data_IF_522587446114
#
_entry.id   IF_522587446114
#
_cell.length_a   1.000
_cell.length_b   1.000
_cell.length_c   1.000
_cell.angle_alpha   90.00
_cell.angle_beta   90.00
_cell.angle_gamma   90.00
#
_symmetry.space_group_name_H-M   'P 1'
#
loop_
_entity.id
_entity.type
_entity.pdbx_description
1 polymer ?
#
# COMPACT_ATOMS: atom_id res chain seq x y z
N UNK A 1 -6.70 -25.62 -32.30
CA UNK A 1 -7.63 -25.23 -31.57
C UNK A 1 -7.15 -23.62 -31.77
N UNK A 2 -7.96 -22.97 -32.40
CA UNK A 2 -7.50 -21.34 -32.89
C UNK A 2 -8.14 -19.97 -31.43
N UNK A 3 -6.97 -20.28 -30.71
CA UNK A 3 -7.63 -19.13 -29.41
C UNK A 3 -7.63 -18.24 -29.97
N UNK A 4 -9.05 -17.27 -29.57
CA UNK A 4 -9.90 -16.39 -30.12
C UNK A 4 -8.73 -14.62 -29.35
N UNK A 5 -8.63 -13.94 -29.96
CA UNK A 5 -7.67 -12.50 -29.71
C UNK A 5 -8.42 -11.79 -28.62
N UNK A 6 -7.84 -12.19 -27.46
CA UNK A 6 -8.63 -11.30 -26.41
C UNK A 6 -9.05 -9.82 -26.04
N UNK A 7 -9.76 -9.99 -25.93
CA UNK A 7 -10.52 -8.54 -26.10
C UNK A 7 -9.35 -7.64 -25.82
N UNK A 8 -9.46 -6.21 -26.79
CA UNK A 8 -9.63 -4.68 -26.59
C UNK A 8 -9.47 -4.31 -25.17
N UNK A 9 -8.48 -4.14 -24.09
CA UNK A 9 -8.40 -3.73 -22.91
C UNK A 9 -9.40 -2.58 -23.13
N UNK A 10 -10.60 -3.27 -22.31
CA UNK A 10 -11.55 -1.73 -22.14
C UNK A 10 -11.13 -1.21 -20.97
N UNK A 11 -10.14 -1.11 -20.16
CA UNK A 11 -10.02 -0.11 -19.32
C UNK A 11 -8.51 0.44 -19.34
N UNK A 12 -7.99 1.53 -18.77
CA UNK A 12 -6.65 1.90 -19.13
C UNK A 12 -5.79 1.70 -17.84
N UNK A 13 -6.55 0.61 -16.74
CA UNK A 13 -6.09 0.30 -15.75
C UNK A 13 -6.87 -0.99 -15.19
N UNK A 14 -5.63 -2.10 -15.10
CA UNK A 14 -6.94 -3.31 -14.69
C UNK A 14 -5.66 -3.76 -13.47
N UNK A 15 -6.25 -4.56 -12.56
CA UNK A 15 -5.67 -5.40 -11.89
C UNK A 15 -5.99 -7.19 -12.16
N UNK A 16 -4.78 -7.29 -12.62
CA UNK A 16 -4.43 -8.95 -13.14
C UNK A 16 -4.53 -10.00 -12.45
N UNK A 17 -4.11 -9.69 -10.98
CA UNK A 17 -3.78 -10.94 -9.78
C UNK A 17 -3.69 -10.35 -8.39
N UNK A 18 -4.15 -10.64 -7.90
CA UNK A 18 -4.12 -10.38 -6.03
C UNK A 18 -3.70 -11.47 -5.42
N UNK A 19 -2.56 -11.68 -4.50
CA UNK A 19 -1.80 -12.24 -3.81
C UNK A 19 -1.65 -11.75 -2.14
N UNK A 20 -1.05 -12.45 -1.18
CA UNK A 20 -0.91 -12.10 0.05
C UNK A 20 -0.13 -11.31 0.13
N UNK A 21 0.93 -11.14 -0.34
CA UNK A 21 1.65 -9.92 -0.61
C UNK A 21 1.46 -8.74 -1.40
N UNK A 22 1.03 -8.34 -2.24
CA UNK A 22 0.25 -7.25 -3.29
C UNK A 22 -0.44 -7.68 -4.63
N UNK A 23 -0.55 -6.89 -5.42
CA UNK A 23 -1.12 -7.44 -6.56
C UNK A 23 -0.37 -6.95 -7.57
N UNK A 24 -1.02 -6.90 -9.19
CA UNK A 24 -0.63 -6.75 -10.36
C UNK A 24 -1.34 -6.10 -10.66
N UNK A 25 -1.09 -5.03 -11.59
CA UNK A 25 -1.74 -3.70 -11.94
C UNK A 25 -0.95 -3.69 -13.46
N UNK A 26 -2.13 -3.93 -14.77
CA UNK A 26 -1.77 -3.18 -15.98
C UNK A 26 -2.03 -1.80 -16.19
N UNK A 27 -1.22 -1.64 -16.72
CA UNK A 27 -1.57 0.38 -17.24
C UNK A 27 -1.05 0.31 -18.32
N UNK A 28 -1.58 0.62 -19.41
CA UNK A 28 -1.30 1.15 -20.43
C UNK A 28 -0.85 -0.24 -21.64
N UNK A 29 0.56 -0.38 -21.48
CA UNK A 29 1.33 -1.95 -21.92
C UNK A 29 2.21 -2.26 -20.96
N UNK A 30 2.19 -2.14 -19.86
CA UNK A 30 3.05 -2.39 -18.77
C UNK A 30 2.42 -2.77 -17.44
N UNK A 31 2.75 -3.89 -16.77
CA UNK A 31 2.55 -4.63 -15.81
C UNK A 31 3.20 -3.99 -14.21
N UNK A 32 2.68 -3.44 -13.61
CA UNK A 32 3.93 -3.02 -12.14
C UNK A 32 2.91 -4.06 -10.97
N UNK A 33 3.65 -4.17 -10.25
CA UNK A 33 3.25 -4.82 -8.61
C UNK A 33 3.50 -3.81 -7.71
N UNK A 34 1.70 -3.79 -7.01
CA UNK A 34 1.73 -3.25 -6.21
C UNK A 34 2.25 -3.40 -4.24
N UNK A 35 2.77 -3.51 -4.25
CA UNK A 35 3.10 -4.57 -2.96
C UNK A 35 2.59 -3.54 -1.44
N UNK A 36 1.96 -4.86 -0.87
CA UNK A 36 1.25 -4.15 0.71
C UNK A 36 2.47 -3.96 1.40
N UNK A 37 3.21 -4.01 1.81
CA UNK A 37 5.05 -3.57 2.74
C UNK A 37 4.88 -1.88 2.63
N UNK A 38 4.38 -1.63 1.15
CA UNK A 38 5.43 -0.13 0.61
C UNK A 38 3.76 0.78 0.60
N UNK A 39 2.24 0.04 0.44
CA UNK A 39 0.98 0.41 0.27
C UNK A 39 0.27 -0.59 1.19
N UNK A 40 0.46 -0.26 2.49
CA UNK A 40 -0.11 -1.60 3.42
C UNK A 40 -1.70 -1.10 3.89
N UNK A 41 -2.31 -0.48 3.56
CA UNK A 41 -4.02 0.27 3.49
C UNK A 41 -4.38 -0.73 2.34
N UNK A 42 -3.99 -1.21 1.53
CA UNK A 42 -4.78 -2.45 0.71
C UNK A 42 -4.95 -3.91 1.24
N UNK A 43 -3.81 -4.32 2.20
CA UNK A 43 -4.02 -5.15 3.18
C UNK A 43 -4.91 -5.90 3.56
N UNK A 44 -6.39 -5.05 3.82
CA UNK A 44 -7.57 -5.69 4.40
C UNK A 44 -8.56 -4.74 3.50
N UNK A 45 -8.22 -4.37 2.10
CA UNK A 45 -9.04 -4.10 1.30
C UNK A 45 -9.75 -5.02 0.76
N UNK A 46 -11.10 -5.19 -0.07
CA UNK A 46 -11.21 -5.91 -0.48
C UNK A 46 -11.87 -5.68 -1.85
N UNK A 47 -11.63 -7.82 -2.15
CA UNK A 47 -11.30 -7.62 -3.92
C UNK A 47 -12.11 -6.81 -4.94
N UNK A 48 -13.17 -6.51 -4.44
CA UNK A 48 -14.12 -5.60 -5.03
C UNK A 48 -13.47 -4.17 -5.51
N UNK A 49 -13.34 -3.57 -4.01
CA UNK A 49 -12.47 -2.03 -3.91
C UNK A 49 -11.24 -2.73 -4.54
N UNK A 50 -10.35 -3.22 -4.59
CA UNK A 50 -8.40 -3.07 -5.16
C UNK A 50 -9.23 -3.18 -6.57
N UNK A 51 -10.29 -3.82 -7.17
CA UNK A 51 -10.20 -4.69 -8.37
C UNK A 51 -11.57 -3.02 -9.14
N UNK A 52 -11.71 -2.01 -8.26
CA UNK A 52 -12.20 -0.86 -9.02
C UNK A 52 -11.26 0.58 -9.24
N UNK A 53 -10.36 0.11 -9.99
CA UNK A 53 -8.91 1.03 -10.40
C UNK A 53 -9.87 1.56 -10.90
N UNK A 54 -9.58 3.01 -11.43
CA UNK A 54 -9.69 4.17 -11.92
C UNK A 54 -8.23 5.10 -12.92
N UNK A 55 -7.94 5.38 -13.71
CA UNK A 55 -6.97 6.04 -14.22
C UNK A 55 -7.20 7.60 -14.85
N UNK A 56 -7.72 8.23 -13.65
CA UNK A 56 -8.15 9.73 -14.60
C UNK A 56 -7.05 10.58 -15.20
N UNK A 57 -5.47 10.37 -14.88
CA UNK A 57 -4.66 10.77 -15.84
C UNK A 57 -3.63 9.63 -15.87
N UNK A 58 -3.02 9.63 -17.18
CA UNK A 58 -1.50 8.80 -17.44
C UNK A 58 -0.67 8.10 -16.07
N UNK A 59 -0.38 9.18 -15.21
CA UNK A 59 0.36 9.12 -13.96
C UNK A 59 -0.61 8.89 -12.71
N UNK A 60 -1.11 9.17 -12.55
CA UNK A 60 -2.32 8.77 -11.72
C UNK A 60 -3.37 8.06 -11.76
N UNK A 61 -3.39 7.26 -10.22
CA UNK A 61 -4.56 6.13 -10.01
C UNK A 61 -5.75 6.54 -8.87
N UNK A 62 -6.36 6.06 -8.92
CA UNK A 62 -7.30 6.06 -8.10
C UNK A 62 -8.53 5.10 -7.72
N UNK A 63 -8.55 4.82 -5.98
CA UNK A 63 -9.61 3.99 -5.99
C UNK A 63 -10.58 4.66 -4.91
N UNK A 64 -11.89 4.52 -5.69
CA UNK A 64 -13.24 5.78 -5.22
C UNK A 64 -13.50 4.75 -3.97
N UNK A 65 -13.33 3.70 -3.81
CA UNK A 65 -14.19 2.27 -2.96
C UNK A 65 -12.85 3.09 -1.73
N UNK A 66 -11.87 3.15 -1.79
CA UNK A 66 -11.00 2.87 -0.96
C UNK A 66 -10.35 4.30 -0.32
N UNK A 67 -10.84 5.63 -1.44
CA UNK A 67 -10.46 6.80 -1.01
C UNK A 67 -8.77 6.79 -1.36
N UNK A 68 -8.13 6.05 -1.98
CA UNK A 68 -6.68 6.09 -2.19
C UNK A 68 -6.40 7.04 -3.63
N UNK A 69 -5.15 7.80 -3.56
CA UNK A 69 -4.74 8.20 -4.63
C UNK A 69 -2.92 7.62 -4.49
N UNK A 70 -2.71 7.17 -5.90
CA UNK A 70 -1.42 6.77 -6.23
C UNK A 70 -0.59 7.48 -7.01
N UNK A 71 0.39 7.92 -7.27
CA UNK A 71 1.30 8.56 -8.24
C UNK A 71 2.17 7.03 -8.77
N UNK A 72 1.89 6.71 -10.33
CA UNK A 72 2.65 5.62 -10.60
C UNK A 72 3.74 5.51 -10.54
N UNK A 73 4.74 6.69 -10.38
CA UNK A 73 5.99 6.65 -10.53
C UNK A 73 6.38 5.99 -8.69
N UNK A 74 5.33 6.46 -7.73
CA UNK A 74 5.23 5.62 -6.39
C UNK A 74 5.73 4.25 -6.27
N UNK A 75 5.30 3.23 -7.36
CA UNK A 75 4.69 2.44 -7.86
C UNK A 75 6.28 1.81 -8.13
N UNK A 76 6.98 2.24 -8.96
CA UNK A 76 8.01 2.07 -9.50
C UNK A 76 9.45 2.56 -8.98
N UNK A 77 9.16 3.29 -8.04
CA UNK A 77 10.27 4.13 -7.22
C UNK A 77 9.64 3.82 -5.64
N UNK A 78 9.20 3.30 -4.65
CA UNK A 78 8.29 3.56 -3.74
C UNK A 78 9.71 4.21 -2.72
N UNK A 79 10.95 3.66 -2.82
CA UNK A 79 11.84 4.11 -1.91
C UNK A 79 12.16 5.71 -1.87
N UNK A 80 11.26 6.72 -3.20
CA UNK A 80 11.06 7.82 -3.48
C UNK A 80 10.18 8.59 -2.04
N UNK A 81 9.58 7.76 -2.13
CA UNK A 81 7.95 7.83 -1.13
C UNK A 81 7.56 6.96 -0.40
N UNK A 82 8.30 7.36 0.44
CA UNK A 82 8.15 6.78 2.03
C UNK A 82 7.09 7.15 2.78
N UNK A 83 5.32 5.95 2.18
CA UNK A 83 4.14 6.11 2.62
C UNK A 83 4.30 6.21 3.86
N UNK A 84 4.72 5.41 4.81
CA UNK A 84 4.66 5.28 6.24
C UNK A 84 5.65 6.10 6.98
N UNK A 85 5.01 7.16 7.52
CA UNK A 85 5.57 7.75 8.69
C UNK A 85 6.85 6.27 9.73
N UNK A 86 8.13 6.60 9.38
CA UNK A 86 8.70 5.92 10.38
C UNK A 86 8.58 6.56 11.83
N UNK A 87 7.90 7.11 12.52
CA UNK A 87 7.37 7.21 13.96
C UNK A 87 8.41 6.00 14.60
N UNK A 88 9.81 6.94 15.50
CA UNK A 88 9.85 5.82 16.17
C UNK A 88 9.47 5.30 17.29
N UNK A 89 8.89 4.03 17.12
CA UNK A 89 7.88 3.77 18.06
C UNK A 89 8.73 3.99 19.37
N UNK A 90 8.53 4.20 20.42
CA UNK A 90 7.93 4.57 22.23
C UNK A 90 9.05 3.07 22.47
N UNK A 91 9.07 2.21 21.98
CA UNK A 91 10.18 0.61 23.11
C UNK A 91 11.12 1.66 23.33
N UNK A 92 10.80 2.89 24.22
CA UNK A 92 12.61 3.66 25.10
C UNK A 92 11.73 3.09 26.61
N UNK A 93 11.90 2.03 27.14
CA UNK A 93 11.82 1.62 28.42
C UNK A 93 11.68 2.96 29.29
N UNK A 94 10.58 3.01 30.04
CA UNK A 94 10.21 3.77 31.34
C UNK A 94 11.07 3.43 32.44
N UNK A 95 12.21 3.90 32.79
CA UNK A 95 13.09 3.80 33.93
C UNK A 95 11.91 3.64 35.44
N UNK A 96 12.23 2.35 35.62
CA UNK A 96 11.07 2.32 37.27
C UNK A 96 11.72 3.52 37.85
N UNK A 97 10.98 3.84 38.67
CA UNK A 97 11.45 5.26 40.13
C UNK A 97 12.35 3.83 40.94
N UNK A 98 13.15 4.48 41.50
CA UNK A 98 14.21 4.14 42.34
C UNK A 98 13.21 4.21 43.64
N UNK A 99 12.68 3.55 45.07
CA UNK A 99 12.22 3.34 46.02
C UNK A 99 12.97 4.96 46.93
N UNK A 100 12.03 4.85 47.58
CA UNK A 100 13.19 6.23 48.23
C UNK A 100 13.01 5.48 49.35
N UNK A 101 14.36 5.83 50.40
CA UNK A 101 14.38 5.32 51.25
C UNK A 101 14.33 6.06 52.47
N UNK A 102 12.92 5.98 53.06
CA UNK A 102 12.87 6.57 54.43
C UNK A 102 13.74 6.39 55.66
N UNK A 103 14.33 7.47 55.40
CA UNK A 103 14.93 7.49 56.77
C UNK A 103 14.11 7.86 58.00
N UNK A 104 13.54 6.40 58.92
CA UNK A 104 13.48 6.27 60.20
C UNK A 104 14.70 7.44 60.60
N UNK A 105 14.26 8.52 61.07
CA UNK A 105 14.89 9.17 62.03
C UNK A 105 14.52 8.62 63.53
N UNK A 106 15.58 8.22 64.32
CA UNK A 106 15.09 7.93 65.76
C UNK A 106 15.89 8.12 67.21
#
# INVERSE_FOLDING_TARGET
MTSAELGRNTFPAEVTNISAHGFWLFIGERELFVAFEHFPWFRDASIRAITNVQLPSAHHLYWPDLDIDLAVDSIDHPEKFPLVSQAPSPSGRRPKPKPRQSKRDR
#
